data_IF_337289341772
#
_entry.id   IF_337289341772
#
_cell.length_a   1.000
_cell.length_b   1.000
_cell.length_c   1.000
_cell.angle_alpha   90.00
_cell.angle_beta   90.00
_cell.angle_gamma   90.00
#
_symmetry.space_group_name_H-M   'P 1'
#
loop_
_entity.id
_entity.type
_entity.pdbx_description
1 polymer ?
#
# COMPACT_ATOMS: atom_id res chain seq x y z
N UNK A 1 -5.58 -18.62 -0.12
CA UNK A 1 -4.75 -17.94 -0.82
C UNK A 1 -4.68 -16.16 -0.25
N UNK A 2 -6.40 -16.06 0.36
CA UNK A 2 -6.55 -14.89 0.65
C UNK A 2 -5.64 -14.23 2.29
N UNK A 3 -5.30 -15.31 2.36
CA UNK A 3 -4.59 -15.09 3.90
C UNK A 3 -3.40 -15.01 3.78
N UNK A 4 -2.40 -14.94 2.59
CA UNK A 4 -1.18 -14.74 2.35
C UNK A 4 -1.36 -12.70 1.83
N UNK A 5 -1.99 -12.53 1.34
CA UNK A 5 -1.53 -10.96 0.69
C UNK A 5 -2.57 -9.77 1.78
N UNK A 6 -3.23 -10.37 2.61
CA UNK A 6 -3.91 -9.43 3.92
C UNK A 6 -2.34 -9.24 5.27
N UNK A 7 -1.83 -10.65 4.88
CA UNK A 7 -0.35 -10.39 6.19
C UNK A 7 0.51 -9.41 5.13
N UNK A 8 1.20 -9.56 4.01
CA UNK A 8 1.83 -8.84 3.07
C UNK A 8 1.46 -7.51 3.12
N UNK A 9 -0.28 -7.09 2.67
CA UNK A 9 -0.62 -5.35 2.77
C UNK A 9 -0.05 -4.79 4.12
N UNK A 10 -0.76 -6.40 5.24
CA UNK A 10 -0.32 -5.56 6.95
C UNK A 10 1.40 -4.80 6.84
N UNK A 11 2.02 -6.19 6.27
CA UNK A 11 3.80 -5.71 6.47
C UNK A 11 4.43 -4.86 5.65
N UNK A 12 3.84 -4.31 4.72
CA UNK A 12 3.98 -3.43 3.71
C UNK A 12 3.64 -1.96 4.16
N UNK A 13 2.32 -2.26 4.84
CA UNK A 13 2.19 -0.39 5.39
C UNK A 13 2.65 -0.62 6.53
N UNK A 14 2.87 -1.10 7.37
CA UNK A 14 3.78 -1.11 8.77
C UNK A 14 5.85 -0.68 8.04
N UNK A 15 5.79 -1.05 7.18
CA UNK A 15 7.15 -0.72 6.64
C UNK A 15 7.26 1.08 6.19
N UNK A 16 6.11 1.02 5.19
CA UNK A 16 5.92 2.31 4.78
C UNK A 16 5.98 3.21 5.92
N UNK A 17 4.91 3.11 6.75
CA UNK A 17 5.21 4.18 8.15
C UNK A 17 6.15 4.47 9.14
N UNK A 18 6.70 3.05 8.54
CA UNK A 18 8.23 3.34 9.33
C UNK A 18 9.40 4.55 8.65
N UNK A 19 8.85 4.30 7.14
CA UNK A 19 9.79 5.25 6.50
C UNK A 19 9.33 6.64 6.06
N UNK A 20 7.81 6.62 6.34
CA UNK A 20 7.73 7.88 6.30
C UNK A 20 8.16 9.02 7.49
N UNK A 21 7.78 8.21 8.60
CA UNK A 21 8.32 8.87 10.50
C UNK A 21 9.72 9.15 10.52
N UNK A 22 10.71 8.59 9.47
CA UNK A 22 11.82 8.75 9.37
C UNK A 22 12.20 10.02 8.50
N UNK A 23 11.28 9.67 7.57
CA UNK A 23 11.98 11.24 6.24
C UNK A 23 10.97 12.34 7.02
N UNK A 24 9.91 12.21 7.69
CA UNK A 24 9.22 13.75 8.54
C UNK A 24 10.05 13.75 9.22
N UNK A 25 11.16 13.28 10.58
CA UNK A 25 11.88 13.18 11.42
C UNK A 25 13.12 13.88 10.63
N UNK A 26 13.64 13.74 9.67
CA UNK A 26 14.96 14.00 8.87
C UNK A 26 14.60 15.63 7.91
N UNK A 27 13.39 15.66 7.61
CA UNK A 27 13.06 16.87 6.61
C UNK A 27 12.63 17.81 7.99
N UNK A 28 12.28 17.87 9.41
CA UNK A 28 12.09 18.57 10.31
C UNK A 28 13.15 18.81 11.06
N UNK A 29 14.80 17.93 10.83
CA UNK A 29 15.73 18.08 11.32
C UNK A 29 16.95 18.68 10.20
N UNK A 30 16.31 19.01 9.19
CA UNK A 30 17.41 19.05 8.51
C UNK A 30 18.11 20.64 8.36
N UNK A 31 19.44 20.54 8.72
CA UNK A 31 19.84 21.70 9.17
C UNK A 31 20.34 22.92 7.34
N UNK A 32 19.98 22.25 6.15
CA UNK A 32 20.02 23.05 5.09
C UNK A 32 18.61 22.74 4.20
N UNK A 33 18.66 23.79 3.13
CA UNK A 33 17.20 23.67 2.19
C UNK A 33 17.67 22.21 0.99
N UNK A 34 18.41 22.14 0.84
CA UNK A 34 19.08 20.73 0.06
C UNK A 34 18.38 19.90 0.90
N UNK A 35 19.36 19.07 1.85
CA UNK A 35 18.59 17.87 2.43
C UNK A 35 16.92 18.16 2.91
N UNK A 36 16.50 19.05 3.33
CA UNK A 36 15.23 19.24 3.52
C UNK A 36 14.09 18.88 2.39
N UNK A 37 14.54 19.36 1.66
CA UNK A 37 13.55 19.32 0.09
C UNK A 37 14.07 17.48 -0.52
N UNK A 38 15.11 16.85 0.26
CA UNK A 38 15.19 15.29 -0.22
C UNK A 38 14.32 14.62 0.14
N UNK A 39 14.11 15.19 2.01
CA UNK A 39 13.22 14.54 2.67
C UNK A 39 11.78 14.70 2.29
N UNK A 40 11.44 15.61 1.98
CA UNK A 40 10.01 16.12 1.76
C UNK A 40 9.51 15.21 0.14
N UNK A 41 10.72 14.84 -0.57
CA UNK A 41 10.57 14.04 -1.60
C UNK A 41 10.22 12.97 -1.82
N UNK A 42 11.03 12.01 -0.34
CA UNK A 42 10.58 11.01 0.35
C UNK A 42 9.40 10.86 1.11
N UNK A 43 9.00 12.09 1.28
CA UNK A 43 7.89 11.63 2.41
C UNK A 43 6.97 11.77 1.34
N UNK A 44 6.56 12.72 0.23
CA UNK A 44 5.86 12.78 -0.74
C UNK A 44 5.68 11.14 -1.99
N UNK A 45 6.96 10.42 -1.84
CA UNK A 45 6.94 9.53 -2.45
C UNK A 45 6.40 8.44 -1.78
N UNK A 46 6.62 8.04 -0.29
CA UNK A 46 6.06 7.50 0.60
C UNK A 46 4.46 7.05 0.32
N UNK A 47 4.22 8.56 0.54
CA UNK A 47 2.60 8.41 0.33
C UNK A 47 1.37 7.78 -0.99
N UNK A 48 2.67 8.39 -1.83
CA UNK A 48 1.84 7.84 -3.34
C UNK A 48 2.08 6.34 -3.35
N UNK A 49 3.32 5.66 -2.85
CA UNK A 49 3.55 4.33 -2.51
C UNK A 49 1.81 3.95 -1.75
N UNK A 50 1.95 4.29 -0.75
CA UNK A 50 0.81 3.94 0.39
C UNK A 50 -0.43 3.87 -0.26
N UNK A 51 -0.86 4.68 -0.91
CA UNK A 51 -1.57 5.10 -1.73
C UNK A 51 -2.22 4.11 -3.30
N UNK A 52 -1.17 3.82 -3.83
CA UNK A 52 -0.80 2.38 -4.42
C UNK A 52 -0.70 1.15 -3.95
N UNK A 53 -0.66 0.74 -2.90
CA UNK A 53 -0.97 -0.28 -2.02
C UNK A 53 -1.86 -0.24 -1.61
N UNK A 54 -3.09 0.63 -1.28
CA UNK A 54 -4.47 0.43 -0.98
C UNK A 54 -5.12 0.01 -2.31
N UNK A 55 -4.51 0.73 -3.19
CA UNK A 55 -5.28 0.32 -4.89
C UNK A 55 -4.69 -1.21 -4.92
N UNK A 56 -3.94 -1.71 -4.90
CA UNK A 56 -3.94 -3.13 -5.16
C UNK A 56 -4.91 -3.78 -4.51
N UNK A 57 -4.68 -3.27 -3.13
CA UNK A 57 -5.47 -4.53 -2.27
C UNK A 57 -6.70 -4.30 -2.86
N UNK A 58 -7.71 -3.48 -3.13
CA UNK A 58 -8.80 -3.10 -3.30
C UNK A 58 -9.22 -3.95 -4.86
N UNK A 59 -7.90 -3.54 -6.16
CA UNK A 59 -8.16 -4.73 -7.08
C UNK A 59 -8.04 -5.95 -6.39
N UNK A 60 -7.22 -6.58 -5.95
CA UNK A 60 -7.38 -7.95 -5.44
C UNK A 60 -8.63 -8.64 -5.04
N UNK A 61 -9.19 -7.86 -3.62
CA UNK A 61 -10.54 -7.88 -3.58
C UNK A 61 -11.36 -8.06 -4.52
N UNK A 62 -11.66 -7.12 -5.39
CA UNK A 62 -12.33 -7.28 -6.21
C UNK A 62 -12.66 -8.15 -6.86
N UNK A 63 -11.53 -8.76 -7.96
CA UNK A 63 -10.79 -9.90 -8.43
C UNK A 63 -11.50 -11.12 -7.84
N UNK A 64 -11.23 -11.56 -6.34
CA UNK A 64 -11.58 -12.54 -5.61
C UNK A 64 -13.43 -12.49 -5.67
N UNK A 65 -14.12 -11.25 -5.22
CA UNK A 65 -14.95 -11.58 -5.31
C UNK A 65 -15.93 -11.65 -6.75
N UNK A 66 -15.35 -12.00 -7.57
CA UNK A 66 -15.95 -11.54 -9.36
C UNK A 66 -15.75 -13.49 -9.59
N UNK A 67 -14.66 -14.02 -8.82
CA UNK A 67 -14.15 -15.17 -9.35
C UNK A 67 -15.47 -16.23 -8.33
N UNK A 68 -15.43 -15.66 -7.15
CA UNK A 68 -16.81 -16.51 -6.41
C UNK A 68 -18.18 -16.49 -6.93
N UNK A 69 -18.65 -15.56 -7.83
CA UNK A 69 -20.09 -15.27 -8.43
C UNK A 69 -19.74 -15.98 -9.67
N UNK A 70 -19.08 -15.54 -10.13
CA UNK A 70 -18.48 -16.73 -11.47
C UNK A 70 -18.87 -18.19 -11.28
N UNK A 71 -17.88 -18.88 -10.41
CA UNK A 71 -18.26 -20.22 -9.96
C UNK A 71 -19.44 -20.77 -9.17
N UNK A 72 -20.24 -19.76 -8.89
CA UNK A 72 -21.31 -20.11 -8.05
C UNK A 72 -22.33 -20.04 -9.09
N UNK A 73 -22.40 -19.44 -10.42
CA UNK A 73 -23.30 -19.20 -11.67
C UNK A 73 -23.42 -20.76 -12.60
N UNK A 74 -21.94 -20.98 -12.53
CA UNK A 74 -21.64 -22.37 -13.60
C UNK A 74 -22.40 -23.35 -12.75
N UNK A 75 -22.26 -24.24 -11.28
CA UNK A 75 -22.63 -24.57 -10.57
C UNK A 75 -24.24 -25.08 -10.47
N UNK A 76 -25.08 -23.82 -10.89
CA UNK A 76 -26.37 -24.04 -10.51
C UNK A 76 -27.03 -23.84 -11.86
N UNK A 77 -26.46 -24.07 -13.25
CA UNK A 77 -26.57 -24.31 -14.73
C UNK A 77 -26.57 -26.00 -15.04
N UNK A 78 -26.10 -26.77 -14.35
CA UNK A 78 -25.57 -27.93 -14.47
C UNK A 78 -26.39 -28.87 -14.18
#
# INVERSE_FOLDING_TARGET
>A
MTGDFGLLFHRLNNQLGIILANAELLEAKAGDEPERARASQVVLSVLDAMATAREIRLRVRDEESQNSVTQSQKSSNR
#
